data_IF_036403226855
#
_entry.id   IF_036403226855
#
_cell.length_a   1.000
_cell.length_b   1.000
_cell.length_c   1.000
_cell.angle_alpha   90.00
_cell.angle_beta   90.00
_cell.angle_gamma   90.00
#
_symmetry.space_group_name_H-M   'P 1'
#
loop_
_entity.id
_entity.type
_entity.pdbx_description
1 polymer ?
#
# COMPACT_ATOMS: atom_id res chain seq x y z
N UNK A 1 5.48 -21.01 -2.88
CA UNK A 1 4.80 -20.80 -1.59
C UNK A 1 3.88 -21.88 -1.41
N UNK A 2 4.01 -22.59 -0.72
CA UNK A 2 2.18 -23.56 -0.23
C UNK A 2 1.98 -23.15 0.98
N UNK A 3 0.79 -22.67 0.78
CA UNK A 3 -0.17 -22.29 2.27
C UNK A 3 -1.52 -22.93 2.27
N UNK A 4 -1.85 -23.80 3.59
CA UNK A 4 -3.21 -24.67 3.84
C UNK A 4 -4.28 -23.58 4.47
N UNK A 5 -5.32 -23.73 4.37
CA UNK A 5 -6.16 -23.15 5.07
C UNK A 5 -6.56 -23.72 6.17
N UNK A 6 -6.42 -23.08 7.12
CA UNK A 6 -6.67 -23.48 8.92
C UNK A 6 -7.97 -24.05 9.01
N UNK A 7 -8.53 -25.19 8.96
CA UNK A 7 -9.84 -25.51 9.21
C UNK A 7 -10.88 -24.76 10.34
N UNK A 8 -12.01 -24.34 9.86
CA UNK A 8 -12.85 -23.96 10.58
C UNK A 8 -12.48 -22.30 10.69
N UNK A 9 -11.40 -21.96 9.99
CA UNK A 9 -10.84 -20.11 10.27
C UNK A 9 -10.74 -19.83 8.57
N UNK A 10 -10.65 -18.30 8.35
CA UNK A 10 -10.68 -17.85 7.41
C UNK A 10 -9.19 -17.44 7.13
N UNK A 11 -8.53 -17.94 7.73
CA UNK A 11 -6.85 -17.91 7.88
C UNK A 11 -6.21 -18.93 7.35
N UNK A 12 -4.79 -18.71 6.79
CA UNK A 12 -3.89 -19.60 5.81
C UNK A 12 -2.87 -19.35 6.57
N UNK A 13 -2.31 -20.49 6.80
CA UNK A 13 -1.08 -20.92 7.02
C UNK A 13 0.09 -21.13 5.75
N UNK A 14 1.29 -20.63 6.17
CA UNK A 14 1.87 -20.86 5.37
C UNK A 14 2.99 -21.96 5.76
N UNK A 15 2.95 -23.28 4.83
CA UNK A 15 3.62 -24.57 5.37
C UNK A 15 5.19 -24.76 4.76
N UNK A 16 5.30 -23.49 3.43
CA UNK A 16 6.71 -23.84 2.78
C UNK A 16 6.91 -22.61 2.33
N UNK A 17 7.85 -21.96 2.60
CA UNK A 17 8.37 -20.69 1.66
C UNK A 17 9.64 -21.11 1.29
N UNK A 18 9.81 -20.90 0.10
CA UNK A 18 10.93 -21.82 -0.67
C UNK A 18 11.52 -19.90 -1.14
N UNK A 19 13.01 -19.46 -0.31
CA UNK A 19 13.12 -18.28 -0.28
C UNK A 19 14.13 -18.09 -2.06
N UNK A 20 14.09 -18.94 -2.98
CA UNK A 20 15.37 -19.42 -3.60
C UNK A 20 14.39 -18.37 -4.76
N UNK A 21 14.66 -17.52 -5.26
CA UNK A 21 14.21 -16.47 -6.34
C UNK A 21 14.73 -16.80 -7.62
N UNK A 22 13.94 -17.30 -8.55
CA UNK A 22 13.61 -17.75 -10.12
C UNK A 22 13.86 -16.45 -11.00
N UNK A 23 13.34 -15.58 -10.30
CA UNK A 23 13.24 -13.99 -11.08
C UNK A 23 14.47 -13.72 -12.14
N UNK A 24 14.21 -13.71 -13.24
CA UNK A 24 15.03 -12.99 -14.09
C UNK A 24 15.70 -11.50 -13.91
N UNK A 25 17.15 -11.47 -13.79
CA UNK A 25 17.95 -9.53 -13.17
C UNK A 25 17.30 -9.08 -14.34
N UNK A 26 16.69 -9.24 -15.39
CA UNK A 26 16.11 -8.12 -16.15
C UNK A 26 14.49 -7.67 -15.06
N UNK A 27 14.07 -8.78 -14.97
CA UNK A 27 12.61 -8.71 -13.82
C UNK A 27 12.94 -7.91 -12.54
N UNK A 28 14.16 -7.51 -12.54
CA UNK A 28 14.49 -6.59 -11.67
C UNK A 28 14.31 -5.28 -11.49
N UNK A 29 14.60 -4.96 -13.15
CA UNK A 29 13.88 -3.00 -13.49
C UNK A 29 12.33 -2.89 -13.57
N UNK A 30 12.26 -4.38 -13.42
CA UNK A 30 10.11 -4.35 -14.09
C UNK A 30 9.91 -3.60 -11.90
N UNK A 31 10.82 -3.10 -11.15
CA UNK A 31 10.27 -3.02 -9.68
C UNK A 31 9.40 -1.53 -9.69
N UNK A 32 9.26 -1.04 -10.80
CA UNK A 32 8.51 -0.34 -11.38
C UNK A 32 6.88 -0.54 -10.90
N UNK A 33 6.96 -1.81 -11.11
CA UNK A 33 5.43 -2.44 -11.23
C UNK A 33 4.62 -2.99 -9.59
N UNK A 34 5.62 -3.85 -9.32
CA UNK A 34 4.99 -3.43 -7.53
C UNK A 34 4.59 -2.73 -6.53
N UNK A 35 4.64 -1.69 -6.68
CA UNK A 35 4.19 -0.39 -5.64
C UNK A 35 3.41 0.09 -7.11
N UNK A 36 1.77 -0.39 -7.08
CA UNK A 36 0.80 0.96 -7.47
C UNK A 36 0.86 1.91 -6.42
N UNK A 37 0.53 3.39 -7.25
CA UNK A 37 0.02 4.31 -6.34
C UNK A 37 -0.78 4.02 -5.25
N UNK A 38 -2.08 3.03 -5.74
CA UNK A 38 -3.36 2.66 -5.08
C UNK A 38 -3.16 1.73 -4.22
N UNK A 39 -1.79 0.75 -3.82
CA UNK A 39 -1.31 -0.05 -2.61
C UNK A 39 -1.09 1.28 -2.03
N UNK A 40 0.07 2.25 -2.19
CA UNK A 40 0.92 2.86 -1.41
C UNK A 40 -0.03 4.09 -0.69
N UNK A 41 -1.20 4.49 -1.37
CA UNK A 41 -1.97 5.59 -1.02
C UNK A 41 -2.63 4.43 -0.14
N UNK A 42 -3.06 3.46 -0.12
CA UNK A 42 -3.90 2.79 0.98
C UNK A 42 -3.23 2.52 2.56
N UNK A 43 -1.66 2.36 2.14
CA UNK A 43 -0.99 1.83 3.01
C UNK A 43 -0.84 3.40 4.05
N UNK A 44 -0.90 4.50 3.53
CA UNK A 44 -0.62 5.37 3.87
C UNK A 44 -1.79 6.06 4.55
N UNK A 45 -3.13 5.82 4.30
CA UNK A 45 -4.48 6.86 4.68
C UNK A 45 -4.69 6.28 6.05
N UNK A 46 -3.99 5.56 6.86
CA UNK A 46 -4.35 5.67 8.78
C UNK A 46 -3.39 6.61 9.05
N UNK A 47 -2.20 6.66 7.65
CA UNK A 47 -1.61 7.53 8.54
C UNK A 47 -1.24 9.34 8.79
N UNK A 48 -1.96 9.37 7.00
CA UNK A 48 -2.25 10.57 6.87
C UNK A 48 -3.71 11.15 6.31
N UNK A 49 -4.76 10.23 6.73
CA UNK A 49 -6.27 10.22 6.24
C UNK A 49 -6.87 10.74 7.92
N UNK A 50 -8.06 11.67 7.81
CA UNK A 50 -8.56 12.61 8.56
C UNK A 50 -8.90 13.58 8.55
N UNK A 51 -9.51 14.01 9.54
CA UNK A 51 -9.63 15.44 10.00
C UNK A 51 -8.58 16.55 10.11
N UNK A 52 -8.42 17.46 9.20
CA UNK A 52 -7.01 18.01 9.55
C UNK A 52 -5.80 17.54 8.55
N UNK A 53 -5.98 16.94 7.55
CA UNK A 53 -4.78 16.04 7.27
C UNK A 53 -4.10 16.76 6.00
N UNK A 54 -3.41 17.56 6.56
CA UNK A 54 -2.11 17.73 5.09
C UNK A 54 -1.29 17.10 4.85
N UNK A 55 -1.82 16.39 3.62
CA UNK A 55 -1.21 14.83 2.99
C UNK A 55 0.23 15.39 3.48
N UNK A 56 1.08 13.90 3.29
CA UNK A 56 2.40 14.56 3.71
C UNK A 56 3.44 14.54 2.49
N UNK A 57 4.53 15.73 2.04
CA UNK A 57 4.95 16.01 1.13
C UNK A 57 4.93 14.90 0.43
N UNK A 58 5.19 14.86 -1.42
CA UNK A 58 5.84 13.87 -1.70
C UNK A 58 7.50 12.72 -1.51
N UNK A 59 7.83 14.49 -1.49
CA UNK A 59 9.58 13.69 -0.86
C UNK A 59 9.34 12.72 0.68
N UNK A 60 8.36 13.03 1.94
CA UNK A 60 8.34 12.56 2.72
C UNK A 60 8.05 10.81 2.25
N UNK A 61 6.74 10.61 1.34
CA UNK A 61 6.81 9.65 0.68
C UNK A 61 7.34 8.68 0.24
N UNK A 62 8.20 9.31 -0.50
CA UNK A 62 9.56 8.75 -1.56
C UNK A 62 10.59 7.88 -0.16
N UNK A 63 10.67 8.81 0.78
CA UNK A 63 11.60 8.52 1.66
C UNK A 63 11.09 7.04 2.70
N UNK A 64 9.48 7.64 3.09
CA UNK A 64 9.34 6.27 4.15
C UNK A 64 9.15 5.15 3.25
N UNK A 65 8.76 5.31 1.66
CA UNK A 65 8.90 4.01 0.84
C UNK A 65 10.04 3.31 0.72
N UNK A 66 11.42 4.38 0.56
CA UNK A 66 12.56 3.98 0.44
C UNK A 66 13.37 2.96 1.97
N UNK A 67 13.05 4.13 2.46
CA UNK A 67 13.67 3.50 4.12
C UNK A 67 12.86 2.46 5.27
N UNK A 68 11.65 2.51 4.95
CA UNK A 68 10.76 1.22 5.80
C UNK A 68 10.40 0.08 4.45
N UNK A 69 9.83 0.00 3.64
CA UNK A 69 9.45 -0.84 2.57
C UNK A 69 10.74 -1.35 1.45
N UNK A 70 11.78 -0.65 1.64
CA UNK A 70 13.41 -0.71 0.75
C UNK A 70 12.61 -1.02 -1.06
N UNK A 71 11.17 0.35 -1.31
CA UNK A 71 10.94 -0.31 -2.64
C UNK A 71 11.28 1.71 -3.09
N UNK A 72 11.77 2.03 -3.74
CA UNK A 72 11.65 3.29 -4.71
C UNK A 72 11.13 3.35 -5.65
N UNK A 73 10.13 4.48 -5.13
CA UNK A 73 9.05 5.16 -6.05
C UNK A 73 9.32 6.13 -6.61
N UNK A 74 8.64 6.95 -7.78
CA UNK A 74 8.94 8.00 -8.36
C UNK A 74 7.96 9.12 -7.88
N UNK A 75 8.83 10.12 -8.23
CA UNK A 75 7.90 11.53 -7.90
C UNK A 75 6.16 11.50 -7.78
N UNK A 76 6.09 10.81 -9.06
CA UNK A 76 4.61 11.09 -9.31
C UNK A 76 4.01 9.81 -8.59
N UNK A 77 4.41 8.54 -8.85
CA UNK A 77 3.64 7.78 -7.57
C UNK A 77 3.37 8.17 -6.44
N UNK A 78 4.54 8.72 -5.87
CA UNK A 78 4.51 9.00 -4.15
C UNK A 78 3.47 10.46 -4.18
N UNK A 79 3.23 11.63 -5.33
CA UNK A 79 2.24 12.56 -5.84
C UNK A 79 0.64 12.04 -5.31
N UNK A 80 0.59 10.89 -6.35
CA UNK A 80 -0.73 10.43 -6.86
C UNK A 80 -1.01 9.36 -5.63
N UNK A 81 0.05 8.64 -4.77
CA UNK A 81 -0.59 7.93 -3.62
C UNK A 81 -0.56 8.84 -2.32
N UNK A 82 -0.33 10.03 -2.21
CA UNK A 82 -0.68 11.24 -1.05
C UNK A 82 -1.74 11.47 -1.88
N UNK A 83 -2.73 11.79 -2.76
CA UNK A 83 -3.91 12.53 -3.10
C UNK A 83 -4.93 10.83 -2.70
N UNK A 84 -4.72 9.84 -3.23
CA UNK A 84 -5.21 8.52 -2.91
C UNK A 84 -5.42 8.48 -1.23
N UNK A 85 -4.76 8.65 -0.47
CA UNK A 85 -3.95 8.74 1.10
C UNK A 85 -5.17 9.67 1.64
N UNK A 86 -5.14 10.84 1.46
CA UNK A 86 -5.94 11.86 1.59
C UNK A 86 -7.74 11.51 1.02
N UNK A 87 -8.24 11.57 0.06
CA UNK A 87 -9.44 10.73 -0.29
C UNK A 87 -9.97 10.01 0.15
N UNK A 88 -9.41 8.90 0.36
CA UNK A 88 -9.55 7.50 1.69
C UNK A 88 -9.80 7.25 2.77
N UNK A 89 -8.68 8.54 3.24
CA UNK A 89 -8.54 8.57 4.83
C UNK A 89 -9.69 9.60 5.43
N UNK A 90 -9.84 10.74 4.35
CA UNK A 90 -11.37 11.66 5.04
C UNK A 90 -12.71 11.25 4.94
N UNK A 91 -12.87 9.67 4.46
CA UNK A 91 -14.13 9.29 4.37
C UNK A 91 -15.02 9.81 3.03
N UNK A 92 -15.87 9.03 2.93
CA UNK A 92 -16.79 9.50 1.76
C UNK A 92 -18.21 10.11 2.28
N UNK A 93 -18.41 11.26 1.78
CA UNK A 93 -20.05 11.45 2.11
C UNK A 93 -21.17 10.68 1.58
N UNK A 94 -20.86 9.48 0.78
CA UNK A 94 -22.09 8.37 0.68
C UNK A 94 -21.77 7.46 1.81
N UNK A 95 -20.56 7.22 2.04
CA UNK A 95 -20.36 6.46 3.19
C UNK A 95 -21.19 6.61 4.75
N UNK A 96 -20.84 8.04 4.39
CA UNK A 96 -21.50 9.15 6.09
C UNK A 96 -22.72 9.36 5.78
N UNK A 97 -23.61 9.23 4.55
CA UNK A 97 -24.90 8.89 4.63
C UNK A 97 -25.42 7.95 5.02
N UNK A 98 -25.24 6.97 4.51
CA UNK A 98 -25.21 5.19 4.83
C UNK A 98 -25.21 5.14 6.17
N UNK A 99 -24.94 5.83 7.13
CA UNK A 99 -24.80 5.92 8.52
C UNK A 99 -25.47 6.81 9.20
N UNK A 100 -26.21 7.71 8.22
CA UNK A 100 -27.64 8.12 9.31
C UNK A 100 -28.81 7.67 9.79
N UNK A 101 -29.44 7.35 11.02
CA UNK A 101 -29.99 6.65 11.92
C UNK A 101 -31.39 6.26 10.96
#
# INVERSE_FOLDING_TARGET
IYATKVGGCSRFEIRTLEPTHTCNVDDRWRFRSHATSSIVGNMLRNRYGGTGGVGPRPGVVMEIMRNVHIIPITYWKAWKSREIAIDRGSGNADTSYLALP
#
